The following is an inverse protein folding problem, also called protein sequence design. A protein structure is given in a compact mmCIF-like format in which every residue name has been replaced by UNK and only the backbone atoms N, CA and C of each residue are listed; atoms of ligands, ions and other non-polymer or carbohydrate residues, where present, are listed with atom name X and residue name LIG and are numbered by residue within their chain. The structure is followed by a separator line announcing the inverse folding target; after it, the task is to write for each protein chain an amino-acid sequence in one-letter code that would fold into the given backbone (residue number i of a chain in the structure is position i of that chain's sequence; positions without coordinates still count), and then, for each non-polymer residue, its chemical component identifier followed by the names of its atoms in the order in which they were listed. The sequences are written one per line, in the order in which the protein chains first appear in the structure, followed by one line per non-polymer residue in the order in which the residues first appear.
data_IF_580087896579
#
_entry.id   IF_580087896579
#
_cell.length_a   1.000
_cell.length_b   1.000
_cell.length_c   1.000
_cell.angle_alpha   90.00
_cell.angle_beta   90.00
_cell.angle_gamma   90.00
#
_symmetry.space_group_name_H-M   'P 1'
#
loop_
_entity.id
_entity.type
_entity.pdbx_description
1 polymer ?
#
# COMPACT_ATOMS: atom_id res chain seq x y z
N UNK A 1 -19.26 -10.69 -9.68
CA UNK A 1 -19.93 -10.45 -8.22
C UNK A 1 -20.60 -9.46 -7.75
N UNK A 2 -21.96 -9.29 -7.20
CA UNK A 2 -22.29 -7.45 -6.95
C UNK A 2 -21.33 -7.12 -5.60
N UNK A 3 -22.23 -5.67 -6.03
CA UNK A 3 -21.14 -4.57 -4.82
C UNK A 3 -21.61 -5.30 -3.55
N UNK A 4 -21.00 -5.81 -2.42
CA UNK A 4 -21.42 -6.10 -1.33
C UNK A 4 -20.40 -6.19 -0.22
N UNK A 5 -20.86 -5.96 0.68
CA UNK A 5 -19.66 -5.42 2.11
C UNK A 5 -18.69 -6.52 2.23
N UNK A 6 -19.23 -7.56 1.84
CA UNK A 6 -18.09 -8.89 1.81
C UNK A 6 -17.12 -8.76 0.76
N UNK A 7 -17.31 -8.59 -0.52
CA UNK A 7 -16.53 -8.17 -1.67
C UNK A 7 -15.51 -6.84 -1.36
N UNK A 8 -16.40 -5.79 -0.47
CA UNK A 8 -15.13 -4.87 -0.23
C UNK A 8 -14.28 -4.89 0.46
N UNK A 9 -14.72 -5.97 1.65
CA UNK A 9 -13.60 -6.54 3.22
C UNK A 9 -12.56 -7.59 2.16
N UNK A 10 -13.22 -8.52 1.18
CA UNK A 10 -12.32 -9.73 0.60
C UNK A 10 -11.26 -8.24 0.06
N UNK A 11 -11.10 -7.48 -0.93
CA UNK A 11 -10.96 -6.90 -1.37
C UNK A 11 -10.07 -5.82 -0.73
N UNK A 12 -10.00 -5.36 0.27
CA UNK A 12 -8.80 -4.79 1.20
C UNK A 12 -8.15 -5.66 1.85
N UNK A 13 -8.53 -7.04 2.30
CA UNK A 13 -7.46 -7.69 2.68
C UNK A 13 -6.72 -8.46 1.58
N UNK A 14 -7.14 -8.20 0.26
CA UNK A 14 -6.53 -8.97 -1.14
C UNK A 14 -5.37 -7.67 -1.35
N UNK A 15 -5.57 -6.73 -0.94
CA UNK A 15 -5.17 -5.27 -1.15
C UNK A 15 -3.88 -4.88 -0.24
N UNK A 16 -4.17 -5.33 0.83
CA UNK A 16 -3.14 -5.03 2.22
C UNK A 16 -2.20 -6.08 2.39
N UNK A 17 -2.80 -7.75 1.52
CA UNK A 17 -1.57 -8.57 1.60
C UNK A 17 -1.25 -8.71 0.63
N UNK A 18 -1.40 -8.02 -0.78
CA UNK A 18 -0.73 -7.96 -1.95
C UNK A 18 0.42 -6.61 -1.74
N UNK A 19 0.22 -5.60 -0.91
CA UNK A 19 0.99 -4.64 -0.85
C UNK A 19 1.85 -4.88 0.21
N UNK A 20 1.47 -6.03 1.74
CA UNK A 20 2.86 -6.58 1.87
C UNK A 20 3.76 -7.36 1.73
N UNK A 21 3.34 -8.45 0.46
CA UNK A 21 4.50 -8.87 0.02
C UNK A 21 5.27 -8.36 -1.10
N UNK A 22 4.45 -6.96 -1.82
CA UNK A 22 5.80 -6.12 -2.44
C UNK A 22 5.95 -4.95 -2.01
N UNK A 23 5.76 -4.89 -0.44
CA UNK A 23 6.44 -4.34 0.76
C UNK A 23 7.84 -4.66 0.94
N UNK A 24 7.79 -6.18 0.86
CA UNK A 24 9.13 -7.04 1.43
C UNK A 24 9.76 -7.39 0.11
N UNK A 25 9.10 -7.03 -1.25
CA UNK A 25 10.14 -7.46 -2.20
C UNK A 25 11.02 -5.82 -2.43
N UNK A 26 10.06 -4.92 -2.52
CA UNK A 26 10.43 -3.43 -2.72
C UNK A 26 11.59 -3.13 -1.64
N UNK A 27 11.65 -3.49 -0.68
CA UNK A 27 12.84 -3.30 0.82
C UNK A 27 14.11 -3.88 0.36
N UNK A 28 14.04 -5.19 0.00
CA UNK A 28 15.36 -5.80 -0.95
C UNK A 28 15.71 -5.47 -1.61
N UNK A 29 14.72 -4.50 -3.03
CA UNK A 29 15.26 -4.02 -4.29
C UNK A 29 16.07 -2.66 -3.68
N UNK A 30 15.20 -2.03 -3.22
CA UNK A 30 15.38 -0.77 -2.79
C UNK A 30 16.75 -0.56 -1.76
N UNK A 31 17.03 -1.17 -0.87
CA UNK A 31 18.17 -1.68 -0.24
C UNK A 31 19.45 -1.52 -1.41
N UNK A 32 19.35 -2.64 -2.26
CA UNK A 32 20.85 -3.01 -3.35
C UNK A 32 20.65 -1.79 -3.89
N UNK A 33 19.56 -1.45 -4.57
CA UNK A 33 19.78 -0.14 -5.32
C UNK A 33 20.48 1.22 -4.70
N UNK A 34 20.27 1.57 -3.65
CA UNK A 34 21.28 2.36 -2.92
C UNK A 34 22.45 2.26 -2.28
N UNK A 35 22.90 0.75 -1.55
CA UNK A 35 23.70 0.03 -1.01
C UNK A 35 24.89 -0.29 -1.98
N UNK A 36 24.90 0.78 -3.15
CA UNK A 36 26.04 0.18 -4.48
C UNK A 36 27.46 0.10 -3.73
N UNK A 37 27.56 0.91 -2.86
CA UNK A 37 29.06 0.80 -2.64
C UNK A 37 29.42 0.46 -0.96
N UNK A 38 28.43 0.22 0.01
CA UNK A 38 28.82 -0.37 0.98
C UNK A 38 27.71 -1.49 1.32
N UNK A 39 28.41 -2.21 1.85
CA UNK A 39 27.98 -3.48 2.61
C UNK A 39 27.59 -2.96 4.35
N UNK A 40 25.90 -2.52 3.69
CA UNK A 40 25.14 -2.39 5.57
C UNK A 40 25.18 -1.20 5.73
N UNK A 41 24.87 0.36 4.84
CA UNK A 41 25.59 1.47 5.31
C UNK A 41 23.79 2.63 5.73
N UNK A 42 23.95 3.20 5.81
CA UNK A 42 22.83 4.53 6.14
C UNK A 42 22.01 4.57 4.97
N UNK A 43 22.33 3.82 3.90
CA UNK A 43 22.04 4.26 2.38
C UNK A 43 20.97 3.34 2.63
N UNK A 44 21.80 2.37 2.75
CA UNK A 44 20.64 0.50 2.49
C UNK A 44 19.39 0.47 3.30
N UNK A 45 19.48 1.37 4.72
CA UNK A 45 18.31 1.65 5.63
C UNK A 45 17.63 2.60 4.77
N UNK A 46 17.45 3.44 3.73
CA UNK A 46 17.26 4.44 3.15
C UNK A 46 16.31 4.09 2.62
N UNK A 47 17.26 2.85 1.49
CA UNK A 47 16.95 2.47 0.17
C UNK A 47 15.82 1.37 0.82
N UNK A 48 15.71 0.65 1.93
CA UNK A 48 15.29 -0.22 2.34
C UNK A 48 13.73 0.49 2.64
N UNK A 49 13.55 1.65 3.18
CA UNK A 49 12.30 2.04 3.83
C UNK A 49 11.80 2.60 2.92
N UNK A 50 12.28 3.32 1.80
CA UNK A 50 11.63 3.95 0.40
C UNK A 50 11.17 2.77 -0.61
N UNK A 51 11.90 1.68 -0.70
CA UNK A 51 11.94 0.63 -1.53
C UNK A 51 10.06 0.05 -0.61
N UNK A 52 10.24 -0.07 0.71
CA UNK A 52 8.97 -0.95 0.97
C UNK A 52 7.80 0.44 1.11
N UNK A 53 7.96 1.55 1.21
CA UNK A 53 6.90 2.19 0.96
C UNK A 53 6.14 2.44 -0.34
N UNK A 54 7.11 1.99 -1.52
CA UNK A 54 6.74 2.14 -2.66
C UNK A 54 6.18 1.15 -3.20
N UNK A 55 7.04 0.29 -2.66
CA UNK A 55 6.58 -1.66 -2.73
C UNK A 55 4.89 -1.71 -2.40
N UNK A 56 4.74 -0.99 -0.84
CA UNK A 56 3.80 -1.46 -0.37
C UNK A 56 2.42 -1.22 -1.40
N UNK A 57 2.11 0.11 -1.56
CA UNK A 57 1.62 1.20 -2.48
C UNK A 57 1.67 0.64 -3.94
N UNK A 58 2.44 -0.08 -4.30
CA UNK A 58 2.46 -0.59 -5.78
C UNK A 58 1.48 -2.51 -5.70
N UNK A 59 1.95 -2.82 -4.50
CA UNK A 59 1.13 -4.32 -3.67
C UNK A 59 -0.13 -4.35 -4.04
N UNK A 60 -0.43 -2.71 -3.17
CA UNK A 60 -1.83 -2.57 -2.59
C UNK A 60 -2.85 -2.33 -4.15
N UNK A 61 -2.62 -2.12 -5.08
CA UNK A 61 -2.97 -1.83 -6.28
C UNK A 61 -2.79 -2.83 -6.96
N UNK A 62 -1.82 -3.74 -6.84
CA UNK A 62 -1.82 -5.30 -7.59
C UNK A 62 -2.58 -5.99 -6.85
N UNK A 63 -2.96 -6.05 -5.58
CA UNK A 63 -4.10 -6.58 -4.99
C UNK A 63 -5.57 -6.26 -5.56
N UNK A 64 -5.65 -5.28 -5.44
CA UNK A 64 -6.74 -5.26 -6.07
C UNK A 64 -7.20 -5.11 -7.33
N UNK A 65 -6.25 -5.27 -8.55
CA UNK A 65 -6.20 -5.39 -9.96
C UNK A 65 -6.52 -7.13 -10.01
N UNK A 66 -5.51 -8.10 -8.85
CA UNK A 66 -5.52 -9.29 -8.97
C UNK A 66 -6.63 -9.54 -8.69
N UNK A 67 -7.57 -9.16 -7.37
CA UNK A 67 -8.91 -9.30 -6.73
C UNK A 67 -10.31 -9.36 -8.02
N UNK A 68 -9.94 -7.86 -8.50
CA UNK A 68 -10.78 -7.59 -9.25
C UNK A 68 -10.87 -8.57 -10.83
N UNK A 69 -9.57 -9.01 -11.37
CA UNK A 69 -9.77 -9.70 -12.25
C UNK A 69 -10.41 -11.43 -11.82
N UNK A 70 -9.68 -11.83 -10.69
CA UNK A 70 -10.33 -13.05 -10.18
C UNK A 70 -11.57 -13.02 -10.03
N UNK A 71 -12.52 -12.09 -9.66
CA UNK A 71 -13.98 -11.99 -9.60
C UNK A 71 -14.74 -11.01 -10.72
N UNK A 72 -14.25 -10.76 -11.78
CA UNK A 72 -14.46 -10.10 -12.52
C UNK A 72 -15.42 -8.68 -12.18
N UNK A 73 -14.96 -8.23 -11.72
CA UNK A 73 -15.15 -6.75 -10.86
C UNK A 73 -15.26 -6.16 -11.59
N UNK A 74 -15.76 -4.69 -11.66
CA UNK A 74 -15.64 -3.37 -12.59
C UNK A 74 -15.49 -2.43 -11.21
N UNK A 75 -14.20 -1.62 -11.85
CA UNK A 75 -13.99 -0.45 -11.47
C UNK A 75 -12.97 0.01 -11.98
N UNK A 76 -12.64 0.75 -11.08
CA UNK A 76 -11.45 1.82 -11.83
C UNK A 76 -9.85 1.82 -11.05
N UNK A 77 -8.77 1.04 -11.82
CA UNK A 77 -7.56 0.50 -10.93
C UNK A 77 -6.96 1.91 -11.12
N UNK A 78 -7.14 2.78 -11.71
CA UNK A 78 -6.77 4.52 -11.72
C UNK A 78 -7.54 5.36 -10.40
N UNK A 79 -8.16 5.31 -10.18
CA UNK A 79 -8.87 5.59 -8.48
C UNK A 79 -8.57 4.76 -7.32
N UNK A 80 -8.39 3.43 -7.78
CA UNK A 80 -7.75 2.75 -6.36
C UNK A 80 -5.75 3.04 -6.54
N UNK A 81 -5.53 3.19 -7.33
CA UNK A 81 -3.44 4.00 -7.27
C UNK A 81 -3.86 5.08 -6.66
N UNK A 82 -4.84 5.94 -6.94
CA UNK A 82 -5.10 7.46 -6.05
C UNK A 82 -5.44 7.19 -4.54
N UNK A 83 -6.36 6.00 -4.98
CA UNK A 83 -6.51 5.85 -3.32
C UNK A 83 -5.82 5.21 -2.58
N UNK A 84 -4.68 4.63 -3.31
CA UNK A 84 -3.46 4.28 -2.32
C UNK A 84 -2.40 4.98 -2.18
N UNK A 85 -2.02 6.08 -3.42
CA UNK A 85 -1.09 7.27 -2.63
C UNK A 85 -1.75 8.17 -1.64
N UNK A 86 -3.30 8.72 -1.50
CA UNK A 86 -4.18 9.36 -0.64
C UNK A 86 -3.53 8.98 0.86
N UNK A 87 -4.00 7.38 0.94
CA UNK A 87 -3.50 6.53 2.17
C UNK A 87 -2.32 6.98 2.07
N UNK A 88 -1.25 6.45 2.12
CA UNK A 88 0.04 6.62 2.32
C UNK A 88 0.55 8.48 2.53
N UNK A 89 -0.22 9.36 1.81
CA UNK A 89 0.23 10.64 2.37
C UNK A 89 -0.72 11.07 3.38
N UNK A 90 -1.70 11.22 3.66
CA UNK A 90 -2.77 11.38 4.68
C UNK A 90 -1.68 10.71 6.21
N UNK A 91 -1.27 9.48 5.77
CA UNK A 91 -0.62 8.86 7.16
C UNK A 91 0.48 9.37 7.20
N UNK A 92 1.34 9.52 6.50
CA UNK A 92 2.56 10.32 6.94
C UNK A 92 2.51 11.90 7.16
N UNK A 93 1.59 12.80 6.32
CA UNK A 93 1.28 13.84 6.96
C UNK A 93 0.58 14.28 8.37
N UNK A 94 0.01 13.25 8.83
CA UNK A 94 -0.18 13.20 10.15
C UNK A 94 0.27 12.60 10.98
N UNK A 95 1.68 12.02 10.54
CA UNK A 95 2.44 11.31 11.44
C UNK A 95 2.99 12.38 12.57
N UNK A 96 3.21 13.42 12.49
CA UNK A 96 3.82 14.47 13.61
C UNK A 96 3.08 14.53 14.12
N UNK A 97 1.26 15.46 13.45
CA UNK A 97 0.32 16.45 14.09
C UNK A 97 -0.57 15.42 15.49
N UNK A 98 -0.07 13.84 14.93
CA UNK A 98 -1.18 13.28 15.92
C UNK A 98 -0.14 12.28 16.34
N UNK A 99 1.17 12.64 16.52
CA UNK A 99 2.33 11.83 17.39
C UNK A 99 2.60 10.09 16.67
N UNK A 100 2.09 9.93 15.77
CA UNK A 100 2.10 8.64 15.72
C UNK A 100 3.50 7.58 15.05
N UNK A 101 4.91 8.96 15.33
CA UNK A 101 6.06 8.34 15.31
C UNK A 101 6.42 7.85 16.81
N UNK A 102 5.92 7.94 17.63
CA UNK A 102 5.77 7.99 18.81
C UNK A 102 5.79 6.16 19.42
N UNK A 103 4.85 5.54 18.32
CA UNK A 103 4.37 4.11 18.05
C UNK A 103 4.56 3.26 16.60
N UNK A 104 5.87 2.78 16.76
CA UNK A 104 5.99 1.92 15.47
C UNK A 104 5.13 1.10 14.88
N UNK A 105 3.99 0.78 15.87
CA UNK A 105 3.55 -0.47 15.26
C UNK A 105 2.27 0.27 14.82
N UNK A 106 1.61 0.98 15.25
CA UNK A 106 0.49 2.04 15.64
C UNK A 106 0.37 2.94 14.00
N UNK A 107 1.67 3.63 13.91
CA UNK A 107 1.79 4.00 12.56
C UNK A 107 1.87 2.96 11.66
N UNK A 108 2.64 2.08 11.25
CA UNK A 108 2.68 0.91 10.48
C UNK A 108 1.63 0.31 10.31
N UNK A 109 0.56 -0.34 11.08
CA UNK A 109 -0.61 -0.85 10.96
C UNK A 109 -1.68 -0.04 10.08
N UNK A 110 -1.47 1.31 10.89
CA UNK A 110 -2.28 2.73 10.24
C UNK A 110 -1.82 2.69 8.68
N UNK A 111 -0.80 2.87 7.97
CA UNK A 111 -0.23 3.46 6.98
C UNK A 111 -0.98 1.91 6.21
N UNK A 112 -0.91 0.70 6.33
CA UNK A 112 -1.54 -0.61 6.08
C UNK A 112 -2.93 -0.56 5.41
N UNK A 113 -3.86 -0.21 6.77
CA UNK A 113 -5.45 -0.50 6.56
C UNK A 113 -6.04 0.97 5.93
N UNK A 114 -5.26 2.11 6.05
CA UNK A 114 -5.96 3.30 5.54
C UNK A 114 -6.11 2.85 4.00
N UNK A 115 -4.27 2.73 3.68
CA UNK A 115 -4.04 2.87 2.37
C UNK A 115 -4.89 1.27 1.73
N UNK A 116 -5.02 0.19 2.27
CA UNK A 116 -5.90 -0.76 1.50
C UNK A 116 -7.35 -0.45 1.46
N UNK A 117 -7.61 0.59 2.67
CA UNK A 117 -8.76 1.01 2.29
C UNK A 117 -9.61 1.98 1.64
N UNK A 118 -8.88 2.85 1.40
CA UNK A 118 -9.12 4.12 0.28
C UNK A 118 -8.56 3.63 -0.77
N UNK A 119 -7.74 2.41 -1.58
CA UNK A 119 -7.36 2.29 -2.45
C UNK A 119 -8.91 1.03 -3.01
N UNK A 120 -8.96 0.39 -2.05
CA UNK A 120 -10.59 0.13 -2.12
C UNK A 120 -11.71 0.64 -2.48
N UNK A 121 -11.81 1.67 -2.05
CA UNK A 121 -12.70 2.50 -1.79
C UNK A 121 -12.75 3.54 -3.39
N UNK A 122 -11.61 4.19 -3.87
CA UNK A 122 -11.24 4.63 -4.92
C UNK A 122 -11.68 3.64 -6.26
N UNK A 123 -11.13 2.54 -6.15
CA UNK A 123 -11.45 1.48 -7.14
C UNK A 123 -13.29 1.69 -7.21
N UNK A 124 -14.02 1.81 -5.97
CA UNK A 124 -15.39 1.46 -6.34
C UNK A 124 -16.36 2.96 -6.62
N UNK A 125 -15.47 3.87 -7.14
CA UNK A 125 -15.83 5.34 -6.84
C UNK A 125 -16.41 5.40 -8.60
N UNK A 126 -15.76 4.76 -9.15
CA UNK A 126 -16.29 4.40 -10.90
C UNK A 126 -17.66 3.96 -10.74
N UNK A 127 -18.73 4.62 -10.89
CA UNK A 127 -20.46 4.37 -11.58
C UNK A 127 -19.76 3.64 -12.76
N UNK A 128 -20.76 2.49 -12.51
CA UNK A 128 -20.76 1.17 -13.94
C UNK A 128 -21.78 1.64 -14.52
#
# INVERSE_FOLDING_TARGET
MKRTVKSFIGMALASAFGGYVFAIVGALLGSKLIDWNSYGGFGGLVGAIAGMIIGYALGVVFGVLVFSKAFKYRGSIWLAALGALAGMIIILGLAEPLNLNSNSDLMLWSVVILTALLATWGFHLKKV
#
